data_IF_117861587553
#
_entry.id   IF_117861587553
#
_cell.length_a   1.000
_cell.length_b   1.000
_cell.length_c   1.000
_cell.angle_alpha   90.00
_cell.angle_beta   90.00
_cell.angle_gamma   90.00
#
_symmetry.space_group_name_H-M   'P 1'
#
loop_
_entity.id
_entity.type
_entity.pdbx_description
1 polymer ?
#
# COMPACT_ATOMS: atom_id res chain seq x y z
N UNK A 1 -19.99 -3.23 4.46
CA UNK A 1 -19.30 -2.35 5.32
C UNK A 1 -19.51 -0.84 4.50
N UNK A 2 -19.63 0.00 5.39
CA UNK A 2 -20.40 1.62 5.07
C UNK A 2 -19.48 1.72 4.05
N UNK A 3 -18.02 1.63 4.09
CA UNK A 3 -17.54 2.66 2.74
C UNK A 3 -18.16 2.59 1.66
N UNK A 4 -18.52 1.24 1.01
CA UNK A 4 -18.99 0.82 0.03
C UNK A 4 -20.79 1.47 -0.60
N UNK A 5 -21.37 2.10 0.58
CA UNK A 5 -22.61 3.00 0.63
C UNK A 5 -22.13 4.31 0.26
N UNK A 6 -21.05 4.93 0.31
CA UNK A 6 -20.59 6.36 -0.02
C UNK A 6 -20.14 6.48 -1.68
N UNK A 7 -21.06 7.74 -1.94
CA UNK A 7 -20.80 8.10 -3.42
C UNK A 7 -19.74 8.05 -4.43
N UNK A 8 -19.38 7.48 -5.29
CA UNK A 8 -18.02 7.64 -6.05
C UNK A 8 -17.31 8.71 -6.40
N UNK A 9 -17.55 10.08 -5.87
CA UNK A 9 -17.57 11.08 -5.51
C UNK A 9 -17.23 11.77 -4.48
N UNK A 10 -17.93 11.03 -3.26
CA UNK A 10 -17.78 11.72 -2.12
C UNK A 10 -15.85 11.91 -1.54
N UNK A 11 -16.13 13.16 -1.29
CA UNK A 11 -14.65 13.77 -0.65
C UNK A 11 -14.12 13.77 0.31
N UNK A 12 -13.10 13.27 0.22
CA UNK A 12 -12.56 12.65 1.72
C UNK A 12 -11.74 14.12 2.39
N UNK A 13 -12.18 14.47 3.27
CA UNK A 13 -10.92 15.48 3.97
C UNK A 13 -10.10 14.87 5.18
N UNK A 14 -8.93 15.55 4.99
CA UNK A 14 -7.87 15.01 5.34
C UNK A 14 -7.80 14.04 7.21
N UNK A 15 -8.35 14.97 7.45
CA UNK A 15 -8.79 14.53 9.24
C UNK A 15 -8.96 13.19 8.86
N UNK A 16 -10.43 12.92 8.00
CA UNK A 16 -10.93 11.89 8.01
C UNK A 16 -10.81 10.53 7.13
N UNK A 17 -9.45 10.77 6.98
CA UNK A 17 -8.59 10.02 6.06
C UNK A 17 -7.49 9.56 7.20
N UNK A 18 -6.69 10.68 8.00
CA UNK A 18 -6.12 10.18 8.86
C UNK A 18 -6.62 9.13 9.80
N UNK A 19 -7.72 9.54 10.51
CA UNK A 19 -8.38 9.27 11.67
C UNK A 19 -9.08 7.22 11.06
N UNK A 20 -9.27 7.47 9.89
CA UNK A 20 -10.11 6.14 9.12
C UNK A 20 -8.68 5.31 8.66
N UNK A 21 -7.67 5.82 8.45
CA UNK A 21 -6.35 4.94 8.28
C UNK A 21 -5.78 4.46 9.39
N UNK A 22 -5.64 5.28 10.32
CA UNK A 22 -4.81 4.73 11.84
C UNK A 22 -5.73 3.93 12.66
N UNK A 23 -7.37 4.51 12.46
CA UNK A 23 -8.50 3.06 12.95
C UNK A 23 -8.06 1.68 12.14
N UNK A 24 -8.35 1.67 10.91
CA UNK A 24 -8.09 0.64 10.01
C UNK A 24 -6.31 -0.58 10.08
N UNK A 25 -5.87 0.35 10.34
CA UNK A 25 -4.38 -0.01 10.79
C UNK A 25 -4.15 -0.96 11.89
N UNK A 26 -4.55 -0.07 13.14
CA UNK A 26 -4.88 -0.69 14.33
C UNK A 26 -5.62 -2.00 14.66
N UNK A 27 -6.57 -2.05 13.78
CA UNK A 27 -7.54 -3.47 13.28
C UNK A 27 -7.00 -4.40 12.62
N UNK A 28 -6.07 -3.83 11.57
CA UNK A 28 -5.60 -5.02 10.76
C UNK A 28 -5.65 -6.31 10.45
N UNK A 29 -4.64 -6.45 12.10
CA UNK A 29 -4.63 -7.77 12.40
C UNK A 29 -4.99 -7.99 13.76
N UNK A 30 -6.12 -7.33 14.19
CA UNK A 30 -6.51 -7.34 15.22
C UNK A 30 -7.26 -9.22 16.02
N UNK A 31 -7.48 -9.76 14.90
CA UNK A 31 -7.66 -11.27 15.16
C UNK A 31 -7.02 -12.05 14.34
N UNK A 32 -5.63 -11.75 14.08
CA UNK A 32 -4.54 -12.77 13.80
C UNK A 32 -4.30 -13.12 12.59
N UNK A 33 -5.33 -12.80 11.67
CA UNK A 33 -5.19 -12.76 10.04
C UNK A 33 -5.27 -11.15 9.90
N UNK A 34 -4.96 -11.19 8.71
CA UNK A 34 -4.76 -10.05 7.93
C UNK A 34 -6.21 -9.47 7.41
N UNK A 35 -7.20 -8.62 7.86
CA UNK A 35 -7.97 -8.48 7.30
C UNK A 35 -8.10 -7.76 5.93
N UNK A 36 -8.61 -8.60 4.44
CA UNK A 36 -8.81 -8.26 3.14
C UNK A 36 -9.76 -7.03 3.11
N UNK A 37 -10.94 -7.58 3.89
CA UNK A 37 -11.94 -6.11 4.10
C UNK A 37 -11.53 -4.66 4.39
N UNK A 38 -10.66 -4.56 5.42
CA UNK A 38 -9.80 -3.28 5.83
C UNK A 38 -9.16 -2.81 4.77
N UNK A 39 -8.37 -3.71 4.11
CA UNK A 39 -7.34 -3.41 3.02
C UNK A 39 -7.87 -2.94 1.69
N UNK A 40 -8.78 -3.56 1.44
CA UNK A 40 -9.55 -2.96 0.10
C UNK A 40 -10.05 -1.63 0.45
N UNK A 41 -10.73 -1.69 2.25
CA UNK A 41 -10.98 0.17 1.84
C UNK A 41 -9.95 0.86 2.20
N UNK A 42 -9.15 0.77 2.80
CA UNK A 42 -7.69 1.67 3.09
C UNK A 42 -7.73 1.76 1.55
N UNK A 43 -7.32 0.88 0.30
CA UNK A 43 -7.40 1.13 -1.03
C UNK A 43 -7.96 2.43 -1.53
N UNK A 44 -9.58 1.84 -1.44
CA UNK A 44 -10.29 2.72 -1.62
C UNK A 44 -10.24 4.41 -1.11
N UNK A 45 -10.05 4.30 -0.04
CA UNK A 45 -10.08 6.15 0.89
C UNK A 45 -8.68 6.71 0.12
N UNK A 46 -7.40 6.42 0.00
CA UNK A 46 -6.06 6.52 -0.47
C UNK A 46 -6.62 7.66 -1.92
N UNK A 47 -7.22 6.09 -3.20
CA UNK A 47 -7.48 6.22 -4.17
C UNK A 47 -8.65 7.61 -4.54
N UNK A 48 -9.44 7.66 -3.48
CA UNK A 48 -10.34 9.07 -3.05
C UNK A 48 -9.85 10.07 -2.52
N UNK A 49 -8.93 10.30 -1.81
CA UNK A 49 -8.76 11.13 -0.94
C UNK A 49 -7.45 12.19 -2.30
N UNK A 50 -7.80 13.67 -1.77
CA UNK A 50 -6.83 14.82 -2.93
C UNK A 50 -5.74 14.75 -2.11
N UNK A 51 -5.08 14.38 -1.07
CA UNK A 51 -3.98 14.08 -0.62
C UNK A 51 -3.83 13.60 0.19
N UNK A 52 -2.57 12.97 0.66
CA UNK A 52 -2.65 11.85 1.78
C UNK A 52 -1.20 12.74 2.86
N UNK A 53 -0.83 12.63 3.88
CA UNK A 53 0.10 13.26 4.46
C UNK A 53 1.33 12.55 4.20
N UNK A 54 2.87 12.93 4.09
CA UNK A 54 3.98 12.41 3.94
C UNK A 54 4.47 11.50 4.87
N UNK A 55 4.04 11.89 5.96
CA UNK A 55 4.15 10.85 7.35
C UNK A 55 3.16 10.09 7.32
N UNK A 56 2.36 9.67 6.75
CA UNK A 56 1.59 8.59 6.96
C UNK A 56 1.89 7.85 5.58
N UNK A 57 2.19 8.17 4.72
CA UNK A 57 2.65 7.26 3.30
C UNK A 57 3.71 6.22 3.67
N UNK A 58 4.81 6.78 4.42
CA UNK A 58 6.29 6.40 4.92
C UNK A 58 5.71 5.81 6.06
N UNK A 59 4.89 5.94 7.03
CA UNK A 59 4.21 4.94 8.04
C UNK A 59 4.08 3.94 7.15
N UNK A 60 2.61 3.83 6.54
CA UNK A 60 2.39 2.83 5.52
C UNK A 60 2.79 2.17 5.06
N UNK A 61 3.50 2.51 4.23
CA UNK A 61 4.81 1.43 3.78
C UNK A 61 5.51 0.66 4.98
N UNK A 62 6.26 0.99 5.77
CA UNK A 62 7.00 0.67 6.89
C UNK A 62 6.05 -1.00 7.39
N UNK A 63 4.56 -0.55 7.72
CA UNK A 63 3.70 -1.36 8.41
C UNK A 63 3.47 -2.32 7.61
N UNK A 64 3.14 -1.82 6.09
CA UNK A 64 2.66 -3.17 4.91
C UNK A 64 3.78 -4.31 4.30
N UNK A 65 4.97 -3.56 4.26
CA UNK A 65 5.99 -4.01 3.85
C UNK A 65 7.28 -4.29 4.18
N UNK A 66 7.54 -3.91 5.42
CA UNK A 66 8.54 -4.72 6.40
C UNK A 66 8.00 -5.36 7.59
N UNK A 67 7.03 -4.84 8.27
CA UNK A 67 6.57 -5.01 9.67
C UNK A 67 6.00 -6.58 9.12
N UNK A 68 5.50 -6.81 8.17
CA UNK A 68 3.56 -7.33 7.64
C UNK A 68 4.51 -8.54 6.55
N UNK A 69 4.43 -9.72 6.92
CA UNK A 69 4.96 -10.84 6.07
C UNK A 69 3.93 -10.92 4.71
N UNK A 70 4.29 -9.77 3.95
CA UNK A 70 3.05 -10.27 3.03
C UNK A 70 3.57 -11.52 2.41
N UNK A 71 4.20 -12.04 2.13
CA UNK A 71 4.77 -13.07 1.39
C UNK A 71 3.85 -14.73 1.72
N UNK A 72 3.47 -14.57 3.19
CA UNK A 72 2.77 -15.43 4.18
C UNK A 72 1.20 -15.14 3.67
N UNK A 73 1.03 -14.24 3.45
CA UNK A 73 -0.37 -14.06 3.34
C UNK A 73 -1.03 -14.31 2.06
N UNK A 74 -2.16 -14.46 2.18
CA UNK A 74 -3.13 -15.22 1.06
C UNK A 74 -3.50 -14.23 -0.05
N UNK A 75 -3.35 -15.02 -1.02
CA UNK A 75 -2.98 -14.59 -2.84
C UNK A 75 -3.75 -13.20 -2.58
N UNK A 76 -4.79 -12.43 -2.36
CA UNK A 76 -6.24 -11.89 -2.20
C UNK A 76 -5.81 -10.48 -1.44
N UNK A 77 -4.72 -10.81 -0.94
CA UNK A 77 -4.26 -9.75 0.83
C UNK A 77 -3.32 -9.12 -0.12
N UNK A 78 -1.93 -10.33 -0.57
CA UNK A 78 -1.04 -9.94 -1.53
C UNK A 78 -0.92 -8.82 -2.99
N UNK A 79 -2.41 -9.43 -3.69
CA UNK A 79 -2.56 -8.20 -4.69
C UNK A 79 -3.21 -7.07 -4.77
N UNK A 80 -3.99 -7.14 -3.43
CA UNK A 80 -4.53 -5.53 -3.01
C UNK A 80 -2.96 -4.86 -2.76
N UNK A 81 -2.48 -5.37 -1.87
CA UNK A 81 -1.21 -4.60 -1.60
C UNK A 81 -0.25 -4.22 -2.50
N UNK A 82 0.24 -5.01 -3.53
CA UNK A 82 0.95 -4.37 -4.70
C UNK A 82 0.14 -3.39 -5.44
N UNK A 83 -1.64 -3.62 -5.55
CA UNK A 83 -2.26 -2.27 -6.36
C UNK A 83 -2.42 -1.16 -5.20
N UNK A 84 -2.30 -1.27 -4.22
CA UNK A 84 -1.88 -0.18 -2.89
C UNK A 84 -0.23 0.69 -3.21
N UNK A 85 0.84 0.09 -3.83
CA UNK A 85 1.93 -0.06 -4.06
C UNK A 85 2.02 0.86 -5.08
N UNK A 86 1.50 0.49 -6.09
CA UNK A 86 0.83 0.89 -7.45
C UNK A 86 0.99 2.53 -7.55
N UNK A 87 -0.13 2.85 -6.48
CA UNK A 87 -1.21 3.79 -6.71
C UNK A 87 0.08 4.82 -6.05
N UNK A 88 0.68 4.46 -5.02
CA UNK A 88 1.51 5.52 -3.95
C UNK A 88 2.45 5.44 -4.82
N UNK A 89 3.21 4.71 -5.71
CA UNK A 89 4.85 5.04 -6.77
C UNK A 89 3.76 5.64 -7.29
N UNK A 90 2.37 6.10 -8.03
CA UNK A 90 2.83 6.33 -9.12
C UNK A 90 1.97 7.64 -8.45
N UNK A 91 1.49 8.52 -7.27
CA UNK A 91 1.28 9.51 -6.73
C UNK A 91 2.25 10.23 -5.78
N UNK A 92 2.72 9.55 -5.29
CA UNK A 92 3.91 9.53 -4.27
C UNK A 92 5.31 8.92 -4.28
N UNK A 93 5.90 8.82 -5.44
CA UNK A 93 7.45 8.13 -5.95
C UNK A 93 8.37 9.18 -4.92
N UNK A 94 8.47 10.96 -5.27
CA UNK A 94 9.46 11.48 -4.69
C UNK A 94 9.67 11.17 -3.36
N UNK A 95 8.73 11.11 -2.36
CA UNK A 95 8.22 11.12 -0.47
C UNK A 95 8.95 9.32 -0.50
N UNK A 96 8.46 8.24 -1.35
CA UNK A 96 9.32 7.29 -1.65
C UNK A 96 10.66 7.17 -1.50
N UNK A 97 11.07 7.64 -2.50
CA UNK A 97 12.59 7.76 -3.25
C UNK A 97 13.58 8.10 -2.05
N UNK A 98 13.09 8.65 -0.92
CA UNK A 98 13.73 9.60 0.12
C UNK A 98 13.61 8.46 1.30
N UNK A 99 13.21 7.39 1.18
CA UNK A 99 13.12 6.27 2.13
C UNK A 99 14.24 5.27 1.89
N UNK A 100 15.35 5.43 2.29
CA UNK A 100 16.28 4.60 2.25
C UNK A 100 16.14 2.73 2.27
N UNK A 101 15.29 2.70 2.66
CA UNK A 101 15.00 1.03 3.43
C UNK A 101 13.98 0.72 2.35
N UNK A 102 13.14 1.78 1.58
CA UNK A 102 12.38 1.34 0.60
C UNK A 102 12.28 -0.04 -0.25
N UNK A 103 13.31 -0.25 -0.57
CA UNK A 103 13.89 -1.20 -2.31
C UNK A 103 13.90 -2.12 -1.39
N UNK A 104 14.65 -2.49 0.13
CA UNK A 104 14.70 -3.92 0.89
C UNK A 104 13.64 -4.00 1.15
N UNK A 105 12.29 -3.08 1.51
CA UNK A 105 11.27 -3.73 2.10
C UNK A 105 10.33 -4.06 0.86
N UNK A 106 10.37 -3.69 -0.17
CA UNK A 106 10.02 -3.82 -1.60
C UNK A 106 10.53 -5.80 -2.06
N UNK A 107 11.59 -5.39 -2.13
CA UNK A 107 12.52 -7.26 -2.12
C UNK A 107 12.07 -7.63 -1.84
N UNK A 108 12.45 -7.82 -0.13
CA UNK A 108 11.55 -8.40 0.89
C UNK A 108 10.11 -9.23 0.23
N UNK A 109 9.38 -8.23 0.14
CA UNK A 109 7.61 -8.54 0.10
C UNK A 109 7.54 -9.47 -0.99
N UNK A 110 8.03 -9.03 -1.96
CA UNK A 110 7.63 -9.64 -3.26
C UNK A 110 8.16 -10.91 -3.18
N UNK A 111 9.41 -11.76 -2.77
CA UNK A 111 10.32 -12.77 -2.56
C UNK A 111 9.28 -13.72 -3.00
N UNK A 112 9.42 -15.14 -3.90
CA UNK A 112 9.22 -15.94 -4.06
C UNK A 112 6.92 -15.97 -4.52
N UNK A 113 6.77 -15.05 -5.04
CA UNK A 113 5.65 -14.66 -5.50
C UNK A 113 5.41 -15.21 -6.62
N UNK A 114 4.26 -16.45 -7.17
CA UNK A 114 3.97 -17.33 -8.22
C UNK A 114 2.69 -16.90 -9.14
N UNK A 115 1.57 -16.07 -7.77
CA UNK A 115 0.42 -16.31 -8.83
C UNK A 115 1.06 -14.82 -9.92
N UNK A 116 0.22 -15.48 -11.29
CA UNK A 116 0.61 -14.63 -12.58
C UNK A 116 -0.57 -13.00 -12.32
N UNK A 117 -0.91 -13.30 -11.32
CA UNK A 117 -1.84 -11.65 -11.39
C UNK A 117 -1.07 -10.71 -10.38
N UNK A 118 -0.43 -11.27 -9.49
CA UNK A 118 0.37 -10.74 -8.65
C UNK A 118 1.86 -10.43 -9.30
N UNK A 119 2.38 -11.68 -10.01
CA UNK A 119 3.67 -11.02 -11.03
C UNK A 119 3.66 -10.07 -12.12
N UNK A 120 2.57 -9.89 -12.74
CA UNK A 120 2.28 -8.98 -13.75
C UNK A 120 2.50 -7.55 -12.58
N UNK A 121 1.82 -7.28 -11.47
CA UNK A 121 1.75 -5.98 -11.24
C UNK A 121 3.01 -5.72 -10.35
N UNK A 122 3.79 -6.59 -10.07
CA UNK A 122 5.34 -6.93 -9.32
C UNK A 122 6.54 -6.51 -10.30
N UNK A 123 6.68 -6.66 -11.51
CA UNK A 123 7.01 -6.44 -12.68
C UNK A 123 7.45 -4.96 -13.32
N UNK A 124 5.87 -4.98 -13.56
CA UNK A 124 5.51 -3.33 -13.13
C UNK A 124 6.14 -2.47 -12.33
N UNK A 125 5.80 -2.47 -11.14
CA UNK A 125 6.18 -1.93 -9.66
C UNK A 125 7.99 -2.14 -9.66
N UNK A 126 8.54 -3.14 -10.57
CA UNK A 126 10.13 -3.08 -10.78
C UNK A 126 10.47 -2.03 -11.51
N UNK A 127 9.80 -1.64 -12.95
CA UNK A 127 10.30 -0.94 -13.80
C UNK A 127 10.20 0.54 -13.11
N UNK A 128 9.08 0.82 -12.55
CA UNK A 128 8.80 1.92 -12.01
C UNK A 128 10.16 2.68 -11.13
N UNK A 129 10.22 1.32 -9.62
CA UNK A 129 11.16 1.42 -8.98
C UNK A 129 12.55 1.47 -9.52
N UNK A 130 12.93 0.84 -10.76
CA UNK A 130 14.37 0.93 -11.18
C UNK A 130 14.42 2.65 -11.71
N UNK A 131 13.53 3.14 -12.22
CA UNK A 131 13.47 4.35 -13.12
C UNK A 131 13.51 5.34 -12.37
N UNK A 132 12.79 5.10 -10.76
CA UNK A 132 13.12 6.38 -9.64
C UNK A 132 13.90 6.42 -9.01
N UNK A 133 14.38 4.89 -7.98
CA UNK A 133 15.26 4.71 -6.77
C UNK A 133 16.59 4.09 -7.28
N UNK A 134 17.14 4.24 -8.63
CA UNK A 134 18.29 4.22 -9.21
C UNK A 134 19.43 5.45 -8.25
N UNK A 135 19.68 5.47 -7.19
CA UNK A 135 21.19 6.10 -7.05
C UNK A 135 22.01 6.12 -7.39
N UNK A 136 22.91 6.70 -8.45
CA UNK A 136 23.72 6.48 -9.48
C UNK A 136 24.80 5.34 -8.48
N UNK A 137 24.80 4.45 -9.81
CA UNK A 137 25.93 3.16 -9.39
C UNK A 137 27.41 3.90 -9.59
#
# INVERSE_FOLDING_TARGET
>A
MLLNSLPKDYVWHNLQVELFLNFSWRNFNAFGSPNFTMLVAIKNVMQNSAHLNRSYIALFVDKLFDEFPLQMCERKVRYISYQILDFLLDKYCSELSEKVDFVSYFTSSISGERDPRCLVLIFRLICIICDHFNSEL
#
